data_IF_529707959192
#
_entry.id   IF_529707959192
#
_cell.length_a   1.000
_cell.length_b   1.000
_cell.length_c   1.000
_cell.angle_alpha   90.00
_cell.angle_beta   90.00
_cell.angle_gamma   90.00
#
_symmetry.space_group_name_H-M   'P 1'
#
loop_
_entity.id
_entity.type
_entity.pdbx_description
1 polymer ?
#
# COMPACT_ATOMS: atom_id res chain seq x y z
N UNK A 1 -2.90 -4.93 -1.94
CA UNK A 1 -2.67 -3.53 -1.33
C UNK A 1 -2.05 -3.42 -0.07
N UNK A 2 -1.33 -2.68 -0.11
CA UNK A 2 -0.82 -2.57 1.56
C UNK A 2 -0.97 -1.81 2.49
N UNK A 3 -1.17 -1.96 3.58
CA UNK A 3 -1.41 -0.71 4.64
C UNK A 3 -0.31 -0.81 5.53
N UNK A 4 0.28 0.18 5.72
CA UNK A 4 1.15 0.58 7.05
C UNK A 4 1.17 1.87 7.61
N UNK A 5 1.42 2.25 8.62
CA UNK A 5 1.04 3.32 9.58
C UNK A 5 0.04 4.33 9.19
N UNK A 6 -1.40 3.96 9.18
CA UNK A 6 -2.21 4.74 8.17
C UNK A 6 -1.93 5.74 7.15
N UNK A 7 -0.97 4.70 5.69
CA UNK A 7 -0.70 4.88 4.74
C UNK A 7 -1.24 3.64 3.87
N UNK A 8 -1.95 4.14 2.74
CA UNK A 8 -1.79 3.36 1.70
C UNK A 8 -1.18 3.13 0.79
N UNK A 9 -0.42 2.24 -0.21
CA UNK A 9 0.53 1.40 -1.13
C UNK A 9 -0.24 0.65 -2.09
N UNK A 10 0.54 1.23 -3.35
CA UNK A 10 -0.31 0.18 -4.47
C UNK A 10 1.02 -0.25 -5.12
N UNK A 11 1.15 -1.79 -5.27
CA UNK A 11 1.40 -2.06 -6.12
C UNK A 11 2.26 -1.45 -7.37
N UNK A 12 3.47 -0.91 -7.01
CA UNK A 12 3.92 -0.80 -8.43
C UNK A 12 4.76 -1.58 -9.17
N UNK A 13 5.75 -2.49 -9.09
CA UNK A 13 6.04 -3.50 -9.56
C UNK A 13 6.45 -4.59 -8.29
N UNK A 14 6.38 -5.48 -9.56
CA UNK A 14 6.60 -7.20 -8.97
C UNK A 14 8.03 -7.27 -9.34
N UNK A 15 8.93 -8.20 -8.68
CA UNK A 15 10.43 -9.09 -9.41
C UNK A 15 10.22 -10.33 -8.49
N UNK A 16 11.32 -11.65 -9.12
CA UNK A 16 10.94 -12.40 -8.75
C UNK A 16 11.57 -12.72 -6.99
N UNK A 17 12.14 -11.70 -6.17
CA UNK A 17 12.13 -11.53 -5.00
C UNK A 17 11.73 -10.27 -4.29
N UNK A 18 10.82 -9.29 -4.75
CA UNK A 18 10.47 -8.31 -4.02
C UNK A 18 9.23 -7.76 -4.72
N UNK A 19 8.51 -7.06 -3.60
CA UNK A 19 7.85 -6.17 -4.12
C UNK A 19 7.85 -4.89 -4.06
N UNK A 20 7.89 -3.98 -4.99
CA UNK A 20 7.43 -2.51 -5.07
C UNK A 20 6.59 -2.01 -4.84
N UNK A 21 6.05 -1.14 -4.07
CA UNK A 21 5.22 -0.73 -3.25
C UNK A 21 5.68 1.05 -3.39
N UNK A 22 4.72 1.59 -4.08
CA UNK A 22 4.57 2.98 -4.00
C UNK A 22 3.15 3.99 -3.30
N UNK A 23 2.74 4.98 -2.54
CA UNK A 23 2.30 5.48 -1.66
C UNK A 23 0.90 5.75 -2.67
N UNK A 24 -0.12 5.62 -2.46
CA UNK A 24 -1.76 5.49 -3.30
C UNK A 24 -1.79 7.14 -3.33
N UNK A 25 -1.39 8.55 -2.72
CA UNK A 25 -1.65 9.88 -3.27
C UNK A 25 -0.85 9.87 -4.54
N UNK A 26 -1.12 10.70 -5.38
CA UNK A 26 -0.66 10.74 -6.70
C UNK A 26 0.64 11.97 -6.09
N UNK A 27 0.60 12.84 -5.34
CA UNK A 27 1.29 13.93 -4.87
C UNK A 27 2.68 13.41 -3.95
N UNK A 28 2.33 12.48 -3.75
CA UNK A 28 3.14 11.73 -2.85
C UNK A 28 4.15 10.39 -3.99
N UNK A 29 5.31 10.77 -3.23
CA UNK A 29 6.53 10.08 -3.69
C UNK A 29 6.97 8.49 -3.20
N UNK A 30 6.73 8.71 -1.59
CA UNK A 30 6.81 7.37 -0.83
C UNK A 30 6.90 6.21 -1.54
N UNK A 31 7.90 5.46 -0.85
CA UNK A 31 7.79 4.16 -1.38
C UNK A 31 8.48 3.26 -0.22
N UNK A 32 7.82 1.91 -0.73
CA UNK A 32 8.65 0.88 0.29
C UNK A 32 8.57 -0.82 -0.20
N UNK A 33 9.63 -1.59 0.14
CA UNK A 33 9.68 -2.69 -0.50
C UNK A 33 9.43 -4.07 0.62
N UNK A 34 8.80 -5.00 -0.16
CA UNK A 34 8.41 -6.01 0.62
C UNK A 34 9.09 -7.09 0.47
N UNK A 35 9.19 -8.35 1.04
CA UNK A 35 9.40 -9.77 0.32
C UNK A 35 7.90 -10.25 -0.67
N UNK A 36 8.53 -11.33 -1.02
CA UNK A 36 6.84 -11.52 -1.95
C UNK A 36 5.43 -11.72 -1.01
N UNK A 37 6.28 -12.33 0.05
CA UNK A 37 4.74 -12.98 1.25
C UNK A 37 4.34 -11.47 1.73
N UNK A 38 5.00 -10.56 1.25
CA UNK A 38 4.65 -9.16 2.19
C UNK A 38 4.66 -9.39 3.70
N UNK A 39 5.00 -10.39 4.58
CA UNK A 39 5.43 -10.12 5.86
C UNK A 39 6.64 -9.15 6.94
N UNK A 40 7.34 -8.74 5.55
CA UNK A 40 8.44 -7.95 6.32
C UNK A 40 9.17 -7.30 5.15
N UNK A 41 8.91 -5.73 5.81
CA UNK A 41 9.57 -4.92 4.78
C UNK A 41 11.53 -5.04 4.61
N UNK A 42 11.48 -5.62 3.56
CA UNK A 42 12.80 -5.13 3.00
C UNK A 42 13.60 -4.08 3.24
N UNK A 43 12.79 -2.85 2.86
CA UNK A 43 12.84 -1.18 3.11
C UNK A 43 12.02 -0.68 3.36
N UNK A 44 11.87 0.13 4.46
CA UNK A 44 10.79 0.63 5.19
C UNK A 44 10.94 1.67 4.24
N UNK A 45 9.05 2.68 4.63
CA UNK A 45 8.68 3.30 3.39
C UNK A 45 9.55 4.44 4.26
N UNK A 46 9.73 5.36 2.92
CA UNK A 46 10.26 6.73 2.79
C UNK A 46 8.93 7.94 2.80
N UNK A 47 9.79 9.05 3.39
CA UNK A 47 9.02 9.76 4.02
C UNK A 47 8.31 10.61 2.75
N UNK A 48 6.64 10.45 3.80
CA UNK A 48 5.84 10.89 3.11
C UNK A 48 6.07 12.71 2.99
N UNK A 49 4.74 13.78 1.95
CA UNK A 49 4.78 15.21 2.19
C UNK A 49 3.21 15.81 2.39
N UNK A 50 2.49 14.59 3.26
CA UNK A 50 1.80 14.74 3.58
C UNK A 50 1.11 13.99 4.51
N UNK A 51 0.17 14.14 5.20
CA UNK A 51 -0.51 13.71 6.74
C UNK A 51 -1.33 12.44 6.21
N UNK A 52 -1.09 11.16 7.20
CA UNK A 52 -1.99 9.92 6.74
C UNK A 52 -3.64 10.30 6.62
N UNK A 53 -4.34 9.30 5.60
CA UNK A 53 -5.48 10.26 5.99
C UNK A 53 -6.56 8.48 5.90
N UNK A 54 -6.80 8.37 7.38
CA UNK A 54 -7.35 7.30 8.00
C UNK A 54 -8.82 6.77 7.54
N UNK A 55 -10.24 7.76 7.41
CA UNK A 55 -10.68 7.69 6.45
C UNK A 55 -11.10 6.64 5.28
N UNK A 56 -9.61 6.82 4.72
CA UNK A 56 -9.46 5.96 2.90
C UNK A 56 -9.27 4.78 3.27
N UNK A 57 -8.70 4.49 4.56
CA UNK A 57 -8.63 2.54 4.88
C UNK A 57 -10.34 1.86 4.76
N UNK A 58 -11.02 2.29 5.63
CA UNK A 58 -12.10 1.70 5.64
C UNK A 58 -12.97 1.53 4.40
N UNK A 59 -12.77 2.81 4.02
CA UNK A 59 -13.27 3.00 2.20
C UNK A 59 -12.92 2.02 1.28
N UNK A 60 -11.58 1.67 1.30
CA UNK A 60 -11.37 1.15 0.42
C UNK A 60 -11.44 -0.68 0.68
N UNK A 61 -11.65 -0.52 2.06
CA UNK A 61 -11.76 -2.16 2.64
C UNK A 61 -13.32 -2.43 2.00
N UNK A 62 -14.16 -1.48 2.35
CA UNK A 62 -15.68 -1.76 1.63
C UNK A 62 -15.91 -2.23 0.35
N UNK A 63 -15.29 -1.04 -0.18
CA UNK A 63 -14.86 -1.34 -1.62
C UNK A 63 -14.42 -2.81 -2.45
N UNK A 64 -13.18 -3.36 -1.72
CA UNK A 64 -12.97 -4.67 -1.78
C UNK A 64 -13.80 -5.57 -1.34
N UNK A 65 -14.26 -5.85 -0.62
CA UNK A 65 -15.07 -6.86 0.29
C UNK A 65 -16.41 -6.62 -0.72
N UNK A 66 -17.39 -5.74 -1.24
CA UNK A 66 -18.13 -5.35 -2.44
C UNK A 66 -17.88 -6.16 -3.55
N UNK A 67 -16.77 -5.97 -3.80
CA UNK A 67 -16.22 -6.68 -5.12
C UNK A 67 -15.77 -8.09 -4.75
N UNK A 68 -15.29 -8.88 -3.81
CA UNK A 68 -15.50 -10.79 -3.72
C UNK A 68 -16.54 -10.69 -3.30
N UNK A 69 -18.08 -9.99 -2.73
CA UNK A 69 -19.37 -10.25 -2.97
C UNK A 69 -19.79 -10.86 -4.20
N UNK A 70 -19.46 -9.99 -5.23
CA UNK A 70 -20.22 -10.17 -6.72
C UNK A 70 -19.31 -10.57 -7.80
N UNK A 71 -18.47 -11.85 -6.76
CA UNK A 71 -17.59 -12.92 -7.72
C UNK A 71 -18.15 -14.21 -7.25
#
# INVERSE_FOLDING_TARGET
MLLHASYIYTLERSTAEKLIFRCRDRNCKARCITNLSMDAFQSPPTAHCHAPNPDLVPALQLKSDIKARAT
#
